data_IF_338442776759
#
_entry.id   IF_338442776759
#
_cell.length_a   1.000
_cell.length_b   1.000
_cell.length_c   1.000
_cell.angle_alpha   90.00
_cell.angle_beta   90.00
_cell.angle_gamma   90.00
#
_symmetry.space_group_name_H-M   'P 1'
#
loop_
_entity.id
_entity.type
_entity.pdbx_description
1 polymer ?
#
# COMPACT_ATOMS: atom_id res chain seq x y z
N UNK A 1 25.57 91.58 -17.43
CA UNK A 1 25.65 91.64 -18.78
C UNK A 1 27.02 90.38 -18.91
N UNK A 2 26.91 89.16 -19.87
CA UNK A 2 27.50 88.46 -19.96
C UNK A 2 28.67 87.22 -19.69
N UNK A 3 27.78 85.96 -19.65
CA UNK A 3 27.99 84.62 -19.25
C UNK A 3 29.95 84.30 -19.04
N UNK A 4 30.44 83.53 -18.59
CA UNK A 4 31.38 82.44 -18.78
C UNK A 4 31.02 80.97 -17.78
N UNK A 5 30.48 80.50 -18.58
CA UNK A 5 30.80 78.92 -18.06
C UNK A 5 31.98 78.17 -17.90
N UNK A 6 32.11 77.61 -17.25
CA UNK A 6 32.88 76.10 -17.42
C UNK A 6 32.61 75.53 -16.47
N UNK A 7 32.04 74.24 -17.08
CA UNK A 7 31.65 72.75 -16.61
C UNK A 7 33.09 71.89 -16.17
N UNK A 8 33.32 71.81 -15.38
CA UNK A 8 34.32 70.34 -15.15
C UNK A 8 33.45 69.33 -14.64
N UNK A 9 33.58 68.41 -15.67
CA UNK A 9 33.28 67.16 -15.49
C UNK A 9 34.40 66.15 -14.75
N UNK A 10 34.30 65.76 -13.98
CA UNK A 10 35.22 64.65 -13.14
C UNK A 10 34.05 62.94 -12.60
N UNK A 11 34.62 62.17 -13.68
CA UNK A 11 33.84 61.16 -13.60
C UNK A 11 33.62 60.36 -11.95
N UNK A 12 32.34 59.83 -11.89
CA UNK A 12 32.59 59.07 -10.36
C UNK A 12 32.46 57.70 -11.09
N UNK A 13 33.95 57.01 -9.94
CA UNK A 13 34.44 55.37 -10.10
C UNK A 13 34.07 54.73 -8.87
N UNK A 14 32.41 54.13 -8.72
CA UNK A 14 32.29 53.66 -7.71
C UNK A 14 32.79 51.83 -8.28
N UNK A 15 33.72 51.85 -7.21
CA UNK A 15 33.96 50.44 -6.84
C UNK A 15 32.99 49.46 -6.31
N UNK A 16 31.80 48.41 -7.08
CA UNK A 16 31.47 47.59 -5.88
C UNK A 16 32.14 46.46 -5.64
N UNK A 17 32.81 46.05 -4.58
CA UNK A 17 33.17 44.74 -4.27
C UNK A 17 31.73 43.54 -3.99
N UNK A 18 32.15 43.32 -5.25
CA UNK A 18 31.24 41.99 -5.31
C UNK A 18 32.14 41.04 -4.13
N UNK A 19 31.49 40.43 -2.56
CA UNK A 19 32.03 39.69 -1.49
C UNK A 19 30.68 39.01 -1.47
N UNK A 20 31.02 37.61 -2.63
CA UNK A 20 30.39 36.38 -2.45
C UNK A 20 30.67 35.59 -0.70
N UNK A 21 29.75 36.10 0.17
CA UNK A 21 29.93 34.95 1.44
C UNK A 21 29.65 33.66 1.07
N UNK A 22 30.77 32.95 0.80
CA UNK A 22 30.72 31.96 0.49
C UNK A 22 29.97 30.71 2.13
N UNK A 23 28.66 30.88 1.95
CA UNK A 23 27.86 29.66 2.52
C UNK A 23 28.75 28.54 2.58
N UNK A 24 29.36 28.03 3.50
CA UNK A 24 29.28 26.88 3.65
C UNK A 24 27.87 26.23 4.25
N UNK A 25 27.51 25.99 3.03
CA UNK A 25 25.94 24.85 2.95
C UNK A 25 26.46 23.53 2.81
N UNK A 26 26.30 23.07 3.80
CA UNK A 26 25.97 21.30 4.30
C UNK A 26 25.70 20.70 2.87
N UNK A 27 26.62 20.18 2.47
CA UNK A 27 26.40 18.97 0.72
C UNK A 27 25.28 17.39 1.99
N UNK A 28 23.96 18.09 2.29
CA UNK A 28 23.34 17.27 2.16
C UNK A 28 22.76 16.54 1.10
N UNK A 29 23.74 15.81 -0.03
CA UNK A 29 22.98 15.68 -1.11
C UNK A 29 21.38 14.63 -0.78
N UNK A 30 20.46 15.46 -0.94
CA UNK A 30 19.26 14.80 -0.49
C UNK A 30 19.37 13.80 -1.74
N UNK A 31 19.56 12.27 -1.29
CA UNK A 31 19.27 11.17 -1.55
C UNK A 31 18.20 10.77 -2.42
N UNK A 32 18.20 11.12 -3.74
CA UNK A 32 17.37 11.29 -4.65
C UNK A 32 16.47 10.15 -4.75
N UNK A 33 15.26 10.78 -4.25
CA UNK A 33 14.07 9.72 -4.02
C UNK A 33 13.43 8.91 -5.21
N UNK A 34 12.87 7.86 -5.52
CA UNK A 34 12.16 7.52 -6.64
C UNK A 34 10.81 8.66 -6.84
N UNK A 35 10.21 9.00 -7.46
CA UNK A 35 8.85 9.41 -7.93
C UNK A 35 7.84 9.12 -6.98
N UNK A 36 7.55 9.39 -6.17
CA UNK A 36 6.04 9.48 -4.95
C UNK A 36 7.01 8.49 -3.95
N UNK A 37 7.93 8.55 -3.93
CA UNK A 37 8.81 7.63 -2.68
C UNK A 37 9.17 8.85 -1.34
N UNK A 38 8.95 8.30 0.06
CA UNK A 38 9.59 9.34 1.03
C UNK A 38 10.34 8.05 1.68
N UNK A 39 10.60 9.30 2.68
CA UNK A 39 11.77 8.53 3.60
C UNK A 39 10.42 7.76 4.54
N UNK A 40 11.24 6.27 5.13
CA UNK A 40 10.67 5.50 5.77
C UNK A 40 10.05 5.99 7.55
N UNK A 41 10.47 6.69 7.46
CA UNK A 41 9.81 7.68 9.35
C UNK A 41 8.87 8.38 8.65
N UNK A 42 8.18 8.60 7.66
CA UNK A 42 7.31 9.66 6.97
C UNK A 42 6.22 9.08 7.35
N UNK A 43 5.30 9.35 7.89
CA UNK A 43 3.28 8.95 8.01
C UNK A 43 3.17 9.09 6.42
N UNK A 44 2.08 8.06 6.84
CA UNK A 44 1.56 8.00 5.34
C UNK A 44 0.29 9.40 4.86
N UNK A 45 -0.29 10.41 3.87
CA UNK A 45 -0.93 11.08 3.85
C UNK A 45 -2.49 11.03 4.53
N UNK A 46 -2.68 9.78 5.25
CA UNK A 46 -3.78 9.48 5.42
C UNK A 46 -4.89 9.28 4.94
N UNK A 47 -5.20 9.04 4.01
CA UNK A 47 -5.98 8.41 3.03
C UNK A 47 -5.79 7.56 2.07
N UNK A 48 -6.65 6.60 1.78
CA UNK A 48 -6.31 6.00 -0.33
C UNK A 48 -7.47 6.22 -0.26
N UNK A 49 -7.74 6.26 -2.21
CA UNK A 49 -9.34 6.36 -2.66
C UNK A 49 -9.17 4.95 -3.33
N UNK A 50 -10.28 3.77 -3.46
CA UNK A 50 -10.52 3.02 -3.59
C UNK A 50 -11.42 2.74 -4.67
N UNK A 51 -10.83 3.23 -5.84
CA UNK A 51 -11.92 2.73 -7.41
C UNK A 51 -12.52 1.71 -7.88
N UNK A 52 -13.66 1.31 -8.11
CA UNK A 52 -14.41 0.13 -8.63
C UNK A 52 -14.33 0.66 -10.20
N UNK A 53 -14.34 -0.39 -10.98
CA UNK A 53 -14.59 -0.07 -12.10
C UNK A 53 -15.64 -0.72 -12.58
N UNK A 54 -16.38 -1.56 -11.95
CA UNK A 54 -17.80 -2.44 -12.50
C UNK A 54 -19.18 -1.58 -12.09
N UNK A 55 -18.79 -0.73 -11.04
CA UNK A 55 -19.81 0.52 -10.96
C UNK A 55 -19.18 2.12 -11.00
N UNK A 56 -18.16 2.17 -11.39
CA UNK A 56 -17.65 3.69 -10.70
C UNK A 56 -17.88 4.52 -9.83
N UNK A 57 -17.87 3.36 -8.85
CA UNK A 57 -17.44 3.83 -7.36
C UNK A 57 -16.06 4.33 -7.05
N UNK A 58 -15.81 5.45 -5.71
CA UNK A 58 -15.19 5.49 -5.02
C UNK A 58 -15.10 5.23 -3.85
N UNK A 59 -14.41 4.38 -2.81
CA UNK A 59 -14.34 4.76 -1.31
C UNK A 59 -13.04 5.61 -1.14
N UNK A 60 -13.66 5.92 -0.07
CA UNK A 60 -12.01 6.84 0.81
C UNK A 60 -11.35 5.50 2.34
N UNK A 61 -10.51 5.26 1.95
CA UNK A 61 -9.99 3.92 3.22
C UNK A 61 -9.13 5.03 4.54
N UNK A 62 -9.53 4.70 5.83
CA UNK A 62 -8.60 5.54 6.54
C UNK A 62 -7.23 4.94 6.53
N UNK A 63 -6.20 5.08 6.73
CA UNK A 63 -4.54 4.36 6.80
C UNK A 63 -4.61 3.76 8.16
N UNK A 64 -5.66 4.14 9.26
CA UNK A 64 -5.31 3.92 10.81
C UNK A 64 -6.58 2.46 10.95
N UNK A 65 -6.82 2.18 9.76
CA UNK A 65 -7.95 0.70 9.76
C UNK A 65 -6.95 0.04 9.14
N UNK A 66 -6.08 0.46 8.61
CA UNK A 66 -4.89 -0.63 7.45
C UNK A 66 -3.58 -0.81 8.14
N UNK A 67 -2.80 -2.23 8.03
CA UNK A 67 -1.68 -2.50 9.00
C UNK A 67 -0.56 -1.45 7.74
N UNK A 68 0.28 -1.19 8.41
CA UNK A 68 1.65 -0.63 7.64
C UNK A 68 2.26 -1.67 6.05
N UNK A 69 2.11 -2.88 6.33
CA UNK A 69 2.83 -3.52 5.20
C UNK A 69 1.67 -3.51 3.89
N UNK A 70 0.43 -2.85 4.03
CA UNK A 70 -0.58 -2.29 2.91
C UNK A 70 -0.43 -0.99 2.62
N UNK A 71 -0.22 -0.02 3.68
CA UNK A 71 -0.03 0.93 3.04
C UNK A 71 0.88 2.24 2.37
N UNK A 72 2.08 1.23 2.92
CA UNK A 72 3.43 1.06 2.27
C UNK A 72 3.90 0.73 1.28
N UNK A 73 4.42 0.55 0.32
CA UNK A 73 5.39 -0.01 -0.85
C UNK A 73 6.70 -0.05 -0.12
N UNK A 74 7.56 -0.64 0.70
CA UNK A 74 8.73 -0.26 0.95
C UNK A 74 9.81 -1.15 0.10
N UNK A 75 11.18 -0.40 0.33
CA UNK A 75 12.38 -1.21 -0.85
C UNK A 75 13.81 -0.62 -0.13
N UNK A 76 14.68 -1.77 -0.06
CA UNK A 76 15.63 -1.10 0.76
C UNK A 76 16.79 -0.56 -0.57
N UNK A 77 17.79 0.19 -0.52
CA UNK A 77 18.79 0.30 -1.75
C UNK A 77 19.16 0.23 -3.27
N UNK A 78 18.62 -1.59 -2.72
CA UNK A 78 18.52 -2.12 -4.21
C UNK A 78 17.40 -2.04 -5.23
N UNK A 79 16.39 -1.67 -4.22
CA UNK A 79 15.11 -1.72 -4.64
C UNK A 79 14.21 -2.92 -4.42
N UNK A 80 14.86 -3.92 -3.24
CA UNK A 80 14.01 -5.03 -3.50
C UNK A 80 13.09 -5.02 -2.05
N UNK A 81 11.64 -5.45 -2.17
CA UNK A 81 10.87 -5.36 -1.54
C UNK A 81 11.41 -5.98 0.06
N UNK A 82 11.17 -4.99 1.28
CA UNK A 82 11.28 -5.05 2.66
C UNK A 82 10.77 -4.50 3.75
N UNK A 83 10.33 -4.64 4.69
CA UNK A 83 9.71 -4.25 5.76
C UNK A 83 10.02 -2.86 6.36
N UNK A 84 9.34 -1.99 6.30
CA UNK A 84 9.63 -0.29 6.22
C UNK A 84 10.34 0.32 7.60
N UNK A 85 10.83 -0.60 8.78
CA UNK A 85 11.57 -0.63 9.25
C UNK A 85 13.32 -0.62 9.22
N UNK A 86 13.39 -1.49 7.94
CA UNK A 86 14.68 -1.93 7.26
C UNK A 86 14.79 -1.04 5.89
N UNK A 87 13.76 -0.06 5.43
CA UNK A 87 13.98 0.38 4.16
C UNK A 87 14.64 1.65 4.30
N UNK A 88 15.03 1.90 2.85
CA UNK A 88 15.75 3.04 2.41
C UNK A 88 14.96 3.98 2.63
N UNK A 89 13.34 3.75 1.68
CA UNK A 89 12.72 4.42 1.01
C UNK A 89 10.88 3.64 0.96
N UNK A 90 10.28 4.69 1.16
CA UNK A 90 8.71 4.00 1.26
C UNK A 90 7.74 4.91 -0.02
N UNK A 91 6.95 4.07 -0.92
CA UNK A 91 6.15 5.12 -1.44
C UNK A 91 4.51 4.40 -0.80
N UNK A 92 4.12 5.56 -0.33
CA UNK A 92 2.61 5.37 0.34
C UNK A 92 1.49 5.35 -1.12
N UNK A 93 1.11 3.92 -0.52
CA UNK A 93 -0.37 4.18 -1.54
C UNK A 93 -1.42 4.63 -0.87
N UNK A 94 -2.10 5.78 -2.40
CA UNK A 94 -3.05 6.39 -1.93
C UNK A 94 -3.80 6.19 -3.04
N UNK A 95 -4.08 5.22 -4.08
CA UNK A 95 -4.66 4.95 -4.99
C UNK A 95 -4.78 3.54 -5.27
N UNK A 96 -5.98 2.82 -5.41
CA UNK A 96 -6.10 1.56 -5.61
C UNK A 96 -7.30 1.27 -6.71
N UNK A 97 -7.28 0.64 -7.88
CA UNK A 97 -8.35 0.69 -8.96
C UNK A 97 -8.27 -0.84 -9.09
N UNK A 98 -10.01 -1.44 -8.99
CA UNK A 98 -10.11 -2.89 -8.97
C UNK A 98 -11.14 -2.77 -10.09
N UNK A 99 -11.14 -3.51 -11.26
CA UNK A 99 -11.28 -4.11 -12.42
C UNK A 99 -11.75 -5.29 -11.86
N UNK A 100 -13.01 -5.86 -12.44
CA UNK A 100 -13.55 -7.05 -11.92
C UNK A 100 -14.48 -7.22 -13.04
N UNK A 101 -14.35 -8.43 -13.96
CA UNK A 101 -15.40 -9.41 -15.03
C UNK A 101 -15.71 -10.36 -14.62
N UNK A 102 -16.73 -10.71 -15.64
CA UNK A 102 -17.06 -11.94 -15.81
C UNK A 102 -16.17 -13.21 -16.95
N UNK A 103 -16.64 -13.94 -17.28
CA UNK A 103 -16.01 -14.80 -18.56
C UNK A 103 -15.65 -14.06 -19.93
N UNK A 104 -16.66 -13.37 -20.17
CA UNK A 104 -16.94 -12.59 -21.44
C UNK A 104 -16.18 -11.15 -21.25
N UNK A 105 -15.86 -11.34 -20.53
CA UNK A 105 -15.15 -9.48 -20.04
C UNK A 105 -15.78 -8.34 -19.37
N UNK A 106 -16.98 -9.20 -18.97
CA UNK A 106 -18.18 -7.94 -19.29
C UNK A 106 -17.87 -7.19 -17.60
N UNK A 107 -18.07 -6.00 -16.89
CA UNK A 107 -17.91 -5.67 -15.76
C UNK A 107 -18.94 -5.85 -15.14
N UNK A 108 -18.59 -6.69 -13.81
CA UNK A 108 -19.33 -7.19 -12.82
C UNK A 108 -18.78 -7.34 -10.97
N UNK A 109 -20.19 -7.02 -10.41
CA UNK A 109 -19.02 -7.06 -8.85
C UNK A 109 -18.15 -8.20 -8.38
N UNK A 110 -17.45 -7.89 -7.67
CA UNK A 110 -15.91 -8.80 -7.37
C UNK A 110 -16.99 -10.11 -7.06
N UNK A 111 -17.52 -10.14 -6.12
CA UNK A 111 -18.73 -11.93 -5.73
C UNK A 111 -18.58 -12.73 -7.19
N UNK A 112 -18.87 -11.97 -7.99
CA UNK A 112 -19.66 -12.93 -9.51
C UNK A 112 -18.63 -12.62 -10.62
N UNK A 113 -17.01 -12.35 -10.28
CA UNK A 113 -16.33 -12.13 -11.27
C UNK A 113 -15.61 -13.39 -11.35
N UNK A 114 -14.89 -13.48 -12.62
CA UNK A 114 -14.14 -14.57 -13.32
C UNK A 114 -12.92 -14.57 -13.13
N UNK A 115 -12.09 -13.26 -13.47
CA UNK A 115 -11.10 -12.50 -12.84
C UNK A 115 -11.39 -10.92 -12.53
N UNK A 116 -10.28 -10.65 -11.61
CA UNK A 116 -10.09 -9.50 -10.72
C UNK A 116 -8.91 -8.95 -11.35
N UNK A 117 -8.76 -7.58 -11.58
CA UNK A 117 -7.28 -6.73 -11.50
C UNK A 117 -6.95 -5.85 -10.83
N UNK A 118 -6.49 -5.22 -10.07
CA UNK A 118 -6.00 -4.45 -9.12
C UNK A 118 -4.49 -3.80 -9.67
N UNK A 119 -4.52 -2.79 -9.76
CA UNK A 119 -3.61 -1.73 -10.10
C UNK A 119 -3.17 -0.69 -9.00
N UNK A 120 -2.49 -0.58 -8.02
CA UNK A 120 -1.70 0.37 -6.80
C UNK A 120 -0.84 1.76 -7.27
N UNK A 121 -1.48 2.94 -6.96
CA UNK A 121 -1.26 4.05 -7.16
C UNK A 121 -0.08 4.58 -5.97
N UNK A 122 0.72 5.34 -5.84
CA UNK A 122 1.41 6.20 -5.04
C UNK A 122 0.94 7.48 -5.14
N UNK A 123 1.68 8.80 -4.67
CA UNK A 123 1.26 10.01 -5.15
C UNK A 123 1.57 10.51 -6.39
N UNK A 124 0.17 11.70 -6.97
CA UNK A 124 0.80 12.05 -8.14
C UNK A 124 0.16 10.87 -9.05
N UNK A 125 -0.46 9.51 -8.41
CA UNK A 125 -0.67 9.05 -9.25
C UNK A 125 0.59 8.54 -9.99
N UNK A 126 1.24 7.88 -9.20
CA UNK A 126 2.67 6.80 -9.69
C UNK A 126 2.39 5.42 -9.28
N UNK A 127 2.35 5.03 -10.74
CA UNK A 127 2.16 3.36 -10.50
C UNK A 127 3.16 2.35 -10.08
N UNK A 128 2.49 1.70 -9.17
CA UNK A 128 3.44 1.33 -8.00
C UNK A 128 3.49 -0.68 -8.59
N UNK A 129 2.29 -0.86 -8.78
CA UNK A 129 2.12 -2.33 -8.99
C UNK A 129 0.69 -2.91 -9.58
N UNK A 130 0.77 -3.81 -10.29
CA UNK A 130 -0.67 -4.43 -11.04
C UNK A 130 -0.20 -5.73 -10.60
N UNK A 131 -1.94 -6.24 -10.14
CA UNK A 131 -1.69 -7.66 -9.86
C UNK A 131 -3.31 -8.19 -10.25
N UNK A 132 -3.34 -9.56 -10.83
CA UNK A 132 -4.41 -10.22 -11.43
C UNK A 132 -4.74 -11.64 -11.26
N UNK A 133 -5.69 -12.01 -10.04
CA UNK A 133 -6.11 -13.03 -10.35
C UNK A 133 -6.15 -14.40 -11.23
N UNK A 134 -5.82 -15.58 -10.88
CA UNK A 134 -6.03 -16.73 -12.16
C UNK A 134 -7.67 -16.33 -12.59
N UNK A 135 -7.86 -16.57 -14.04
CA UNK A 135 -9.28 -16.92 -14.65
C UNK A 135 -9.87 -18.12 -13.91
N UNK A 136 -11.25 -18.01 -13.69
CA UNK A 136 -12.11 -18.84 -12.97
C UNK A 136 -12.22 -18.64 -11.80
N UNK A 137 -12.00 -17.76 -11.33
CA UNK A 137 -11.87 -17.25 -9.75
C UNK A 137 -13.00 -17.62 -8.74
N UNK A 138 -14.32 -17.42 -9.83
CA UNK A 138 -16.20 -17.61 -9.17
C UNK A 138 -15.65 -19.25 -8.97
N UNK A 139 -15.78 -20.16 -10.00
CA UNK A 139 -15.45 -21.47 -10.04
C UNK A 139 -14.69 -21.48 -8.58
N UNK A 140 -13.89 -21.57 -8.79
CA UNK A 140 -13.26 -21.92 -7.43
C UNK A 140 -13.26 -21.53 -6.17
N UNK A 141 -13.90 -20.18 -6.36
CA UNK A 141 -14.77 -19.54 -4.60
C UNK A 141 -16.05 -21.03 -4.60
N UNK A 142 -16.62 -21.23 -5.75
CA UNK A 142 -18.03 -22.04 -5.12
C UNK A 142 -17.55 -23.36 -4.82
N UNK A 143 -16.13 -24.00 -5.43
CA UNK A 143 -15.87 -25.11 -4.82
C UNK A 143 -14.86 -25.24 -3.37
N UNK A 144 -14.50 -24.20 -2.73
CA UNK A 144 -13.49 -24.05 -2.18
C UNK A 144 -14.78 -23.53 -0.98
N UNK A 145 -15.79 -23.51 -1.16
CA UNK A 145 -17.42 -23.17 -0.42
C UNK A 145 -17.84 -24.66 0.00
N UNK A 146 -18.00 -25.39 -1.40
CA UNK A 146 -18.39 -26.71 -0.84
C UNK A 146 -18.16 -27.81 -0.06
N UNK A 147 -16.67 -27.38 -0.14
CA UNK A 147 -15.85 -27.96 0.69
C UNK A 147 -15.99 -27.94 2.31
N UNK A 148 -16.30 -26.98 2.60
CA UNK A 148 -15.99 -26.27 4.23
C UNK A 148 -17.66 -26.32 4.59
N UNK A 149 -18.76 -27.05 4.07
CA UNK A 149 -19.64 -27.72 4.70
C UNK A 149 -19.75 -29.06 5.67
N UNK A 150 -19.65 -28.98 6.78
CA UNK A 150 -19.52 -30.37 7.67
C UNK A 150 -20.61 -30.92 7.18
N UNK A 151 -20.66 -32.56 6.78
CA UNK A 151 -21.30 -33.34 6.56
C UNK A 151 -21.69 -33.63 7.64
N UNK A 152 -22.99 -33.58 7.93
CA UNK A 152 -24.00 -33.76 9.26
C UNK A 152 -23.09 -35.21 9.17
N UNK A 153 -22.64 -35.56 10.46
CA UNK A 153 -22.63 -37.35 10.62
C UNK A 153 -23.53 -37.65 11.56
N UNK A 154 -24.85 -38.29 10.91
CA UNK A 154 -25.63 -39.05 11.66
C UNK A 154 -25.27 -40.30 12.16
N UNK A 155 -25.09 -40.40 13.77
CA UNK A 155 -25.00 -41.45 14.50
C UNK A 155 -25.39 -41.10 15.81
N UNK A 156 -26.09 -41.79 15.34
CA UNK A 156 -27.23 -42.05 17.14
C UNK A 156 -25.97 -41.87 18.50
N UNK A 157 -27.22 -41.50 19.79
CA UNK A 157 -26.52 -40.89 20.93
C UNK A 157 -25.91 -42.01 21.93
N UNK A 158 -25.05 -41.72 22.33
CA UNK A 158 -23.78 -41.70 23.02
C UNK A 158 -23.92 -40.98 24.79
N UNK A 159 -24.82 -41.53 25.97
CA UNK A 159 -24.62 -41.01 26.80
C UNK A 159 -23.08 -40.91 27.28
N UNK A 160 -22.72 -39.92 28.11
CA UNK A 160 -21.86 -40.09 29.71
C UNK A 160 -21.76 -39.01 30.17
N UNK A 161 -21.82 -38.44 31.29
CA UNK A 161 -21.38 -37.09 31.98
C UNK A 161 -19.91 -37.34 32.56
N UNK A 162 -19.56 -36.33 33.08
CA UNK A 162 -17.65 -36.04 33.44
C UNK A 162 -17.00 -36.61 34.36
N UNK A 163 -15.89 -37.14 34.16
CA UNK A 163 -15.26 -36.43 35.69
C UNK A 163 -13.89 -36.33 35.19
N UNK A 164 -12.91 -35.39 36.12
CA UNK A 164 -12.30 -34.89 36.29
C UNK A 164 -10.52 -35.14 36.71
N UNK A 165 -9.14 -35.07 35.59
CA UNK A 165 -8.51 -34.40 36.32
C UNK A 165 -7.17 -35.06 35.49
N UNK A 166 -6.02 -33.74 35.29
CA UNK A 166 -4.99 -33.11 35.41
C UNK A 166 -3.57 -34.33 34.96
N UNK A 167 -3.59 -33.92 33.60
CA UNK A 167 -1.74 -33.70 34.06
C UNK A 167 -0.63 -34.46 33.22
N UNK A 168 -0.11 -33.52 31.83
CA UNK A 168 1.39 -33.46 31.72
C UNK A 168 1.91 -34.56 30.44
N UNK A 169 1.95 -34.34 29.56
CA UNK A 169 2.80 -34.22 28.09
C UNK A 169 3.70 -35.71 27.74
N UNK A 170 3.35 -35.73 26.64
CA UNK A 170 4.42 -36.25 25.32
C UNK A 170 3.97 -36.58 24.53
N UNK A 171 4.38 -36.36 23.15
CA UNK A 171 4.05 -36.53 21.79
C UNK A 171 3.00 -36.48 21.41
N UNK A 172 2.17 -35.38 21.24
CA UNK A 172 1.74 -35.19 19.84
C UNK A 172 2.32 -33.52 18.94
N UNK A 173 2.45 -33.80 18.00
CA UNK A 173 3.05 -33.09 16.85
C UNK A 173 1.52 -32.82 15.58
N UNK A 174 0.85 -31.92 15.94
CA UNK A 174 -0.31 -31.74 15.08
C UNK A 174 0.38 -30.90 14.47
N UNK A 175 0.07 -30.62 12.53
CA UNK A 175 0.58 -29.71 11.87
C UNK A 175 0.45 -28.19 12.87
N UNK A 176 1.01 -27.24 12.60
CA UNK A 176 0.87 -25.84 13.62
C UNK A 176 -0.07 -25.41 12.57
N UNK A 177 -1.55 -25.35 13.23
CA UNK A 177 -2.20 -24.26 12.91
C UNK A 177 -2.66 -23.73 14.06
N UNK A 178 -1.73 -22.31 14.01
CA UNK A 178 -1.57 -21.23 15.15
C UNK A 178 -1.72 -20.12 14.42
N UNK A 179 -2.64 -19.08 14.49
CA UNK A 179 -3.77 -17.30 13.91
C UNK A 179 -2.48 -16.73 14.03
N UNK A 180 -2.57 -15.91 13.12
CA UNK A 180 -2.18 -14.14 12.66
C UNK A 180 -2.94 -13.79 11.60
N UNK A 181 -4.12 -13.51 11.46
CA UNK A 181 -5.04 -13.10 10.31
C UNK A 181 -4.64 -11.65 10.23
N UNK A 182 -3.48 -11.43 9.29
CA UNK A 182 -2.54 -10.25 8.97
C UNK A 182 -2.68 -9.77 7.67
N UNK A 183 -3.42 -8.75 7.41
CA UNK A 183 -3.68 -7.72 6.47
C UNK A 183 -4.39 -8.23 4.71
N UNK A 184 -3.86 -9.85 4.82
CA UNK A 184 -4.80 -10.95 4.01
C UNK A 184 -6.09 -11.41 3.97
N UNK A 185 -7.02 -10.93 5.45
CA UNK A 185 -8.37 -11.31 5.92
C UNK A 185 -8.97 -9.93 4.86
N UNK A 186 -8.12 -8.64 4.73
CA UNK A 186 -9.23 -7.89 3.97
C UNK A 186 -9.20 -7.88 2.31
N UNK A 187 -8.27 -8.30 1.75
CA UNK A 187 -8.43 -8.47 0.26
C UNK A 187 -9.36 -9.40 0.10
N UNK A 188 -9.44 -10.66 1.19
CA UNK A 188 -10.28 -11.74 0.69
C UNK A 188 -11.98 -10.92 0.98
N UNK A 189 -12.39 -9.85 1.56
CA UNK A 189 -13.96 -9.10 1.73
C UNK A 189 -13.48 -8.69 0.21
N UNK A 190 -12.82 -7.71 -0.47
CA UNK A 190 -12.34 -6.95 -1.91
C UNK A 190 -12.63 -7.91 -2.92
N UNK A 191 -13.04 -9.38 -3.12
CA UNK A 191 -13.66 -9.93 -3.99
C UNK A 191 -14.94 -10.17 -3.75
N UNK A 192 -15.66 -10.10 -2.19
CA UNK A 192 -16.77 -10.57 -1.92
C UNK A 192 -17.04 -11.53 -0.98
N UNK A 193 -15.71 -11.94 -0.46
CA UNK A 193 -15.61 -12.34 0.99
C UNK A 193 -15.93 -12.43 2.58
N UNK A 194 -16.94 -11.73 2.73
CA UNK A 194 -16.77 -11.78 4.12
C UNK A 194 -17.90 -13.26 4.45
#
# INVERSE_FOLDING_TARGET
MNFAVRSIIIAALSAYGCGCTANIGSTNMTKHLPPGAQDPKLPHPGTIAAKYSWNHSEEMWTVSDLPDSFIFRCFDESGKRIGRANAAWCIPLVEIETVSVDENGNPVAPKDADSISISEYGPAHTFIEHTQSFPHLKRQRELDGQQQIPSKVDTAPSSFTPDRSNNTSANDQPPVADLRLSWSAKVKAWLGLA
#
